data_IF_655290361749
#
_entry.id   IF_655290361749
#
_cell.length_a   1.000
_cell.length_b   1.000
_cell.length_c   1.000
_cell.angle_alpha   90.00
_cell.angle_beta   90.00
_cell.angle_gamma   90.00
#
_symmetry.space_group_name_H-M   'P 1'
#
loop_
_entity.id
_entity.type
_entity.pdbx_description
1 polymer ?
#
# COMPACT_ATOMS: atom_id res chain seq x y z
N UNK A 1 -15.11 20.68 4.84
CA UNK A 1 -14.41 19.53 5.15
C UNK A 1 -12.66 19.22 4.52
N UNK A 2 -12.15 19.49 5.22
CA UNK A 2 -10.74 19.14 5.48
C UNK A 2 -10.43 17.97 4.63
N UNK A 3 -9.68 17.78 3.55
CA UNK A 3 -9.55 16.28 2.95
C UNK A 3 -8.17 15.69 3.51
N UNK A 4 -8.52 14.60 4.64
CA UNK A 4 -7.10 14.15 5.64
C UNK A 4 -5.43 13.99 4.61
N UNK A 5 -4.63 14.22 5.57
CA UNK A 5 -3.68 14.12 4.75
C UNK A 5 -3.57 12.81 5.06
N UNK A 6 -2.91 12.14 3.09
CA UNK A 6 -2.26 10.95 3.30
C UNK A 6 -0.89 10.42 3.86
N UNK A 7 -0.65 9.36 5.41
CA UNK A 7 0.84 9.33 5.51
C UNK A 7 1.40 9.09 4.87
N UNK A 8 2.80 9.99 5.01
CA UNK A 8 4.30 9.24 3.93
C UNK A 8 4.38 8.02 4.11
N UNK A 9 4.54 7.40 5.38
CA UNK A 9 5.38 6.05 5.47
C UNK A 9 4.49 5.12 5.66
N UNK A 10 4.51 3.33 4.65
CA UNK A 10 4.11 2.57 5.05
C UNK A 10 3.17 2.22 6.53
N UNK A 11 4.13 1.97 7.73
CA UNK A 11 2.99 2.15 8.89
C UNK A 11 2.07 2.76 8.79
N UNK A 12 2.69 4.13 8.62
CA UNK A 12 1.46 5.18 8.89
C UNK A 12 0.02 5.22 8.44
N UNK A 13 0.70 4.67 6.70
CA UNK A 13 -0.64 4.59 6.09
C UNK A 13 -1.61 2.86 6.50
N UNK A 14 -0.67 2.19 6.89
CA UNK A 14 -1.17 0.70 7.64
C UNK A 14 -2.14 1.34 9.11
N UNK A 15 -1.74 2.41 9.98
CA UNK A 15 -2.11 2.62 11.08
C UNK A 15 -3.50 3.15 10.14
N UNK A 16 -3.77 4.36 9.34
CA UNK A 16 -4.40 4.94 9.36
C UNK A 16 -5.66 4.06 8.69
N UNK A 17 -5.49 3.35 7.72
CA UNK A 17 -6.69 2.05 7.28
C UNK A 17 -7.00 0.96 8.86
N UNK A 18 -6.45 0.97 9.48
CA UNK A 18 -6.80 0.11 11.02
C UNK A 18 -7.08 0.79 11.25
N UNK A 19 -7.16 2.21 11.47
CA UNK A 19 -8.19 3.18 12.34
C UNK A 19 -9.61 3.56 11.60
N UNK A 20 -9.62 3.69 10.27
CA UNK A 20 -10.26 3.35 9.11
C UNK A 20 -11.38 2.49 9.34
N UNK A 21 -10.99 1.37 9.44
CA UNK A 21 -11.91 0.11 9.97
C UNK A 21 -12.25 0.15 11.21
N UNK A 22 -11.52 0.62 12.54
CA UNK A 22 -12.24 0.13 13.52
C UNK A 22 -11.23 -1.20 13.83
N UNK A 23 -10.21 -0.86 13.70
CA UNK A 23 -9.33 -2.28 14.02
C UNK A 23 -7.75 -2.02 14.43
N UNK A 24 -7.17 -3.19 15.38
CA UNK A 24 -5.60 -3.21 16.12
C UNK A 24 -4.35 -3.00 14.61
N UNK A 25 -3.49 -1.92 14.75
CA UNK A 25 -2.47 -3.00 13.89
C UNK A 25 -1.68 -3.98 14.30
N UNK A 26 -1.63 -4.80 12.88
CA UNK A 26 -0.34 -5.93 13.59
C UNK A 26 0.67 -5.47 14.16
N UNK A 27 1.10 -6.12 15.80
CA UNK A 27 1.91 -5.71 16.92
C UNK A 27 3.37 -6.47 15.94
N UNK A 28 4.75 -5.74 16.52
CA UNK A 28 6.03 -6.36 16.08
C UNK A 28 6.09 -5.98 14.62
N UNK A 29 5.58 -5.01 13.85
CA UNK A 29 5.65 -4.82 12.58
C UNK A 29 7.15 -4.19 12.17
N UNK A 30 7.63 -4.43 11.57
CA UNK A 30 9.27 -3.24 10.83
C UNK A 30 8.77 -1.98 10.34
N UNK A 31 9.29 -0.99 10.28
CA UNK A 31 8.94 0.18 9.75
C UNK A 31 8.46 0.13 8.36
N UNK A 32 8.82 -0.32 7.34
CA UNK A 32 8.97 -0.35 5.88
C UNK A 32 8.26 -1.32 5.71
N UNK A 33 7.33 -2.16 6.68
CA UNK A 33 6.23 -3.59 6.52
C UNK A 33 7.01 -4.37 5.80
N UNK A 34 8.23 -4.91 5.71
CA UNK A 34 8.51 -5.80 4.93
C UNK A 34 9.40 -7.12 6.10
N UNK A 35 9.55 -8.40 5.38
CA UNK A 35 10.18 -9.45 6.08
C UNK A 35 11.44 -9.53 5.52
N UNK A 36 12.31 -10.58 6.05
CA UNK A 36 13.83 -10.15 5.55
C UNK A 36 14.44 -10.66 4.41
N UNK A 37 13.04 -10.88 3.31
CA UNK A 37 13.34 -11.81 1.99
C UNK A 37 12.73 -10.25 1.06
N UNK A 38 12.28 -9.30 1.72
CA UNK A 38 12.09 -8.06 1.26
C UNK A 38 10.63 -7.98 0.83
N UNK A 39 9.70 -8.70 1.05
CA UNK A 39 8.32 -9.43 0.53
C UNK A 39 7.34 -8.13 1.56
N UNK A 40 6.72 -8.26 1.17
CA UNK A 40 5.50 -7.48 2.28
C UNK A 40 5.41 -8.53 3.82
N UNK A 41 5.29 -8.23 4.50
CA UNK A 41 5.22 -8.75 5.94
C UNK A 41 3.92 -9.76 6.10
N UNK A 42 4.30 -11.00 6.55
CA UNK A 42 3.22 -11.81 6.24
C UNK A 42 2.04 -11.37 7.02
N UNK A 43 2.30 -10.45 8.76
CA UNK A 43 1.28 -10.40 9.46
C UNK A 43 0.56 -8.89 8.13
N UNK A 44 1.02 -8.34 7.51
CA UNK A 44 0.33 -7.45 6.82
C UNK A 44 -0.45 -7.87 5.32
N UNK A 45 -0.05 -8.78 4.84
CA UNK A 45 -0.67 -9.53 3.61
C UNK A 45 -1.91 -9.92 4.50
N UNK A 46 -1.75 -10.79 5.79
CA UNK A 46 -2.84 -11.16 6.65
C UNK A 46 -3.82 -10.40 6.64
N UNK A 47 -3.53 -8.88 7.60
CA UNK A 47 -4.87 -7.77 7.46
C UNK A 47 -5.59 -7.33 6.36
N UNK A 48 -4.68 -7.34 5.48
CA UNK A 48 -5.00 -6.97 3.86
C UNK A 48 -6.15 -7.81 3.81
N UNK A 49 -5.98 -9.37 3.30
CA UNK A 49 -7.07 -10.37 2.93
C UNK A 49 -8.13 -10.25 4.19
N UNK A 50 -7.82 -10.41 5.60
CA UNK A 50 -8.63 -10.51 6.47
C UNK A 50 -9.98 -8.84 6.72
N UNK A 51 -9.41 -7.94 6.56
CA UNK A 51 -9.93 -6.73 6.41
C UNK A 51 -10.52 -6.01 5.15
N UNK A 52 -10.02 -6.30 4.11
CA UNK A 52 -10.53 -6.07 2.71
C UNK A 52 -8.97 -4.57 2.71
N UNK A 53 -8.04 -4.98 3.27
CA UNK A 53 -7.04 -3.04 3.38
C UNK A 53 -6.17 -3.43 1.42
N UNK A 54 -6.38 -2.01 1.01
CA UNK A 54 -5.44 -1.91 -0.37
C UNK A 54 -4.14 -2.34 -0.06
N UNK A 55 -3.37 -3.11 -0.31
CA UNK A 55 -1.91 -3.24 -0.22
C UNK A 55 -1.31 -2.31 -1.01
N UNK A 56 -1.44 -1.81 -1.82
CA UNK A 56 -1.02 -0.99 -2.74
C UNK A 56 -1.12 0.60 -2.38
N UNK A 57 -2.03 0.84 -1.38
CA UNK A 57 -2.56 2.33 -1.02
C UNK A 57 -1.18 2.23 0.45
N UNK A 58 -1.31 1.32 0.86
CA UNK A 58 -0.38 0.60 2.07
C UNK A 58 1.64 0.92 1.46
N UNK A 59 1.93 0.64 0.38
CA UNK A 59 2.92 0.88 0.16
C UNK A 59 3.54 2.11 -1.21
N UNK A 60 2.34 2.13 -1.92
CA UNK A 60 2.55 3.15 -3.09
C UNK A 60 1.74 4.23 -2.51
N UNK A 61 0.93 4.74 -1.54
CA UNK A 61 -0.35 6.17 -0.81
C UNK A 61 -0.60 6.15 -1.83
N UNK A 62 -0.74 5.98 -3.28
CA UNK A 62 -1.67 6.76 -4.34
C UNK A 62 -1.69 5.92 -5.56
N UNK A 63 -2.92 5.59 -6.19
CA UNK A 63 -3.15 5.16 -7.59
C UNK A 63 -2.25 5.48 -8.87
N UNK A 64 -1.85 6.79 -8.54
CA UNK A 64 -0.97 7.55 -9.68
C UNK A 64 -0.09 7.11 -9.86
N UNK A 65 1.07 6.27 -9.10
CA UNK A 65 2.00 5.17 -9.42
C UNK A 65 1.92 4.37 -10.62
N UNK A 66 0.66 3.93 -10.02
CA UNK A 66 0.44 3.13 -11.21
C UNK A 66 -0.38 3.30 -12.48
N UNK A 67 -1.10 4.30 -12.16
CA UNK A 67 -1.49 4.65 -13.61
C UNK A 67 -0.41 5.17 -14.92
N UNK A 68 0.47 6.10 -14.11
CA UNK A 68 1.85 6.28 -14.40
C UNK A 68 2.33 5.36 -15.09
N UNK A 69 2.76 4.26 -14.83
CA UNK A 69 3.16 2.93 -14.97
C UNK A 69 2.77 2.30 -16.09
N UNK A 70 1.26 1.76 -15.49
CA UNK A 70 0.56 1.25 -16.99
C UNK A 70 0.51 1.96 -18.49
N UNK A 71 0.48 3.46 -18.00
CA UNK A 71 0.62 4.14 -19.13
C UNK A 71 2.08 4.24 -20.00
N UNK A 72 2.62 4.34 -19.53
CA UNK A 72 4.48 3.43 -20.38
C UNK A 72 4.14 2.55 -20.62
N UNK A 73 4.13 1.75 -20.10
CA UNK A 73 3.77 -0.08 -20.68
C UNK A 73 2.97 0.42 -21.80
N UNK A 74 1.90 0.63 -22.16
CA UNK A 74 1.17 0.90 -23.39
C UNK A 74 1.82 1.66 -24.45
N UNK A 75 2.28 2.54 -24.25
CA UNK A 75 2.72 3.40 -24.89
C UNK A 75 4.60 2.04 -25.77
N UNK A 76 4.75 1.90 -24.23
CA UNK A 76 6.21 1.15 -25.17
C UNK A 76 5.79 0.15 -26.00
N UNK A 77 4.27 -0.86 -25.88
CA UNK A 77 4.20 -1.56 -27.14
C UNK A 77 3.36 -1.24 -28.37
N UNK A 78 2.57 -0.06 -28.19
CA UNK A 78 3.02 0.92 -29.23
C UNK A 78 3.65 1.39 -30.34
N UNK A 79 4.96 1.48 -29.52
CA UNK A 79 6.05 1.62 -30.41
C UNK A 79 7.19 0.41 -31.05
N UNK A 80 7.10 -0.71 -30.47
CA UNK A 80 7.76 -2.10 -30.98
C UNK A 80 7.04 -3.13 -31.92
N UNK A 81 5.35 -2.25 -32.78
CA UNK A 81 4.76 -3.06 -33.24
C UNK A 81 4.08 -2.39 -34.62
#
# INVERSE_FOLDING_TARGET
MTIPTIPETCLGRLAFVAEALGVSVPEGLPADLLDADGAPAKAVLTFCATHGASLDFIYLGDVAILVRYTARAMANERNTA
#
